data_IF_625385255595
#
_entry.id   IF_625385255595
#
_cell.length_a   1.000
_cell.length_b   1.000
_cell.length_c   1.000
_cell.angle_alpha   90.00
_cell.angle_beta   90.00
_cell.angle_gamma   90.00
#
_symmetry.space_group_name_H-M   'P 1'
#
loop_
_entity.id
_entity.type
_entity.pdbx_description
1 polymer ?
#
# COMPACT_ATOMS: atom_id res chain seq x y z
N UNK A 1 0.05 -43.26 62.47
CA UNK A 1 -1.17 -43.42 61.59
C UNK A 1 -1.06 -42.29 60.34
N UNK A 2 -1.00 -41.16 60.96
CA UNK A 2 -1.14 -39.90 60.26
C UNK A 2 -0.33 -39.28 59.53
N UNK A 3 0.89 -40.06 59.76
CA UNK A 3 2.41 -39.42 59.01
C UNK A 3 2.42 -39.73 56.79
N UNK A 4 2.17 -40.84 57.09
CA UNK A 4 2.11 -41.98 55.43
C UNK A 4 0.96 -41.11 55.24
N UNK A 5 -0.27 -41.10 55.11
CA UNK A 5 -1.72 -40.44 54.38
C UNK A 5 -1.37 -38.53 54.22
N UNK A 6 -0.58 -38.22 54.78
CA UNK A 6 0.19 -36.92 54.52
C UNK A 6 0.63 -36.87 53.66
N UNK A 7 1.89 -37.63 53.44
CA UNK A 7 2.77 -38.12 52.26
C UNK A 7 2.28 -38.29 50.98
N UNK A 8 1.36 -39.25 50.96
CA UNK A 8 0.60 -40.08 49.60
C UNK A 8 -0.17 -38.79 48.90
N UNK A 9 -0.42 -37.78 49.93
CA UNK A 9 -1.54 -36.70 49.07
C UNK A 9 -0.68 -35.78 48.56
N UNK A 10 0.06 -35.35 48.90
CA UNK A 10 1.43 -35.02 47.95
C UNK A 10 1.73 -35.39 46.90
N UNK A 11 2.22 -36.28 46.98
CA UNK A 11 2.58 -37.28 45.64
C UNK A 11 1.59 -37.58 44.74
N UNK A 12 0.19 -37.48 45.29
CA UNK A 12 -1.40 -37.74 44.27
C UNK A 12 -0.76 -36.13 43.79
N UNK A 13 -0.55 -35.34 44.45
CA UNK A 13 -0.71 -34.03 44.13
C UNK A 13 0.17 -33.22 43.01
N UNK A 14 1.72 -34.14 42.82
CA UNK A 14 2.24 -34.21 42.11
C UNK A 14 1.87 -34.39 40.73
N UNK A 15 1.49 -35.73 41.19
CA UNK A 15 1.02 -36.41 40.09
C UNK A 15 -0.08 -36.31 38.82
N UNK A 16 -0.82 -35.20 39.60
CA UNK A 16 -2.11 -34.45 38.55
C UNK A 16 -1.30 -33.48 38.04
N UNK A 17 -0.56 -32.74 38.58
CA UNK A 17 0.27 -31.42 38.46
C UNK A 17 0.68 -31.76 36.77
N UNK A 18 1.69 -32.86 36.83
CA UNK A 18 2.12 -33.50 36.05
C UNK A 18 1.28 -33.83 34.68
N UNK A 19 0.67 -34.35 34.52
CA UNK A 19 -0.80 -34.62 33.64
C UNK A 19 -1.33 -33.18 32.70
N UNK A 20 -1.51 -32.36 33.80
CA UNK A 20 -1.57 -31.11 33.31
C UNK A 20 -0.95 -30.11 32.63
N UNK A 21 0.82 -30.21 33.14
CA UNK A 21 1.20 -29.77 32.00
C UNK A 21 2.00 -30.19 30.68
N UNK A 22 1.18 -31.36 30.55
CA UNK A 22 1.94 -31.97 29.18
C UNK A 22 0.70 -31.15 28.64
N UNK A 23 -0.19 -30.68 28.85
CA UNK A 23 -1.44 -29.92 27.81
C UNK A 23 -0.85 -28.44 27.91
N UNK A 24 -0.13 -27.76 28.60
CA UNK A 24 0.26 -26.19 28.25
C UNK A 24 1.43 -25.66 27.45
N UNK A 25 1.83 -26.96 26.85
CA UNK A 25 3.33 -27.28 26.57
C UNK A 25 3.19 -27.18 24.91
N UNK A 26 2.16 -27.40 24.20
CA UNK A 26 1.56 -27.28 22.89
C UNK A 26 2.14 -26.02 22.54
N UNK A 27 3.41 -25.63 22.35
CA UNK A 27 3.91 -25.23 20.75
C UNK A 27 3.33 -23.99 19.96
N UNK A 28 3.14 -22.94 20.12
CA UNK A 28 4.02 -22.18 19.68
C UNK A 28 4.69 -23.20 18.60
N UNK A 29 4.06 -23.43 17.45
CA UNK A 29 3.94 -23.47 16.15
C UNK A 29 3.54 -21.80 15.97
N UNK A 30 5.16 -21.14 15.71
CA UNK A 30 5.77 -20.58 14.36
C UNK A 30 4.54 -20.87 13.32
N UNK A 31 3.64 -20.46 13.21
CA UNK A 31 3.37 -20.52 11.56
C UNK A 31 3.98 -19.11 10.97
N UNK A 32 5.46 -19.78 10.73
CA UNK A 32 5.64 -18.79 9.08
C UNK A 32 4.39 -18.20 8.45
N UNK A 33 4.08 -17.71 8.85
CA UNK A 33 3.10 -17.14 7.63
C UNK A 33 3.63 -16.45 6.67
N UNK A 34 4.08 -16.86 5.70
CA UNK A 34 4.48 -16.01 4.69
C UNK A 34 4.15 -14.61 4.83
N UNK A 35 5.02 -13.55 5.18
CA UNK A 35 5.05 -12.49 5.69
C UNK A 35 3.87 -11.71 4.28
N UNK A 36 2.73 -11.67 4.30
CA UNK A 36 2.33 -11.03 3.20
C UNK A 36 2.92 -9.58 2.84
N UNK A 37 3.71 -9.66 1.65
CA UNK A 37 4.08 -8.18 1.22
C UNK A 37 3.81 -6.62 1.53
N UNK A 38 4.23 -6.66 2.68
CA UNK A 38 3.15 -4.99 3.09
C UNK A 38 3.28 -4.33 2.20
N UNK A 39 1.87 -3.74 2.13
CA UNK A 39 1.89 -2.50 0.28
C UNK A 39 2.39 -1.56 1.31
N UNK A 40 2.93 -0.53 0.21
CA UNK A 40 4.28 0.51 0.37
C UNK A 40 3.32 1.38 -0.39
N UNK A 41 3.19 2.69 0.72
CA UNK A 41 2.80 3.64 -0.11
C UNK A 41 4.00 5.17 -0.72
N UNK A 42 4.12 4.94 -1.82
CA UNK A 42 4.90 6.05 -2.79
C UNK A 42 4.24 7.42 -2.94
N UNK A 43 4.82 8.40 -2.04
CA UNK A 43 4.56 10.09 -2.59
C UNK A 43 4.96 10.38 -3.38
N UNK A 44 4.05 10.54 -4.82
CA UNK A 44 5.02 11.47 -5.78
C UNK A 44 5.46 12.79 -5.53
N UNK A 45 6.32 13.12 -4.75
CA UNK A 45 7.17 14.44 -4.96
C UNK A 45 8.06 14.98 -5.16
N UNK A 46 7.25 16.15 -5.24
CA UNK A 46 6.70 17.29 -5.19
C UNK A 46 4.87 17.14 -5.71
N UNK A 47 4.26 18.27 -5.05
CA UNK A 47 2.73 18.28 -5.84
C UNK A 47 3.25 18.94 -7.34
N UNK A 48 2.44 17.90 -8.06
CA UNK A 48 2.28 18.52 -9.61
C UNK A 48 1.35 20.09 -9.48
N UNK A 49 1.42 20.64 -10.36
CA UNK A 49 1.26 21.77 -10.18
C UNK A 49 1.18 22.14 -12.00
N UNK A 50 0.18 22.15 -12.72
CA UNK A 50 0.05 21.94 -14.52
C UNK A 50 -1.10 23.00 -14.91
N UNK A 51 -0.52 23.33 -16.16
CA UNK A 51 -1.64 24.33 -16.84
C UNK A 51 -2.40 23.25 -17.61
N UNK A 52 -3.89 23.51 -17.65
CA UNK A 52 -4.95 22.54 -18.59
C UNK A 52 -6.03 23.62 -19.39
N UNK A 53 -6.27 22.65 -20.74
CA UNK A 53 -7.61 23.23 -21.01
C UNK A 53 -6.86 23.57 -22.15
N UNK A 54 -6.03 24.01 -22.75
CA UNK A 54 -5.28 24.16 -23.86
C UNK A 54 -5.31 26.02 -24.16
N UNK A 55 -5.58 27.09 -25.31
CA UNK A 55 -5.47 28.20 -25.22
C UNK A 55 -6.75 28.84 -24.74
N UNK A 56 -6.44 30.12 -24.11
CA UNK A 56 -7.72 31.00 -23.18
C UNK A 56 -6.88 31.26 -22.17
N UNK A 57 -8.42 31.49 -21.30
CA UNK A 57 -7.87 31.44 -19.55
C UNK A 57 -6.92 30.89 -19.51
N UNK A 58 -6.16 31.24 -18.48
CA UNK A 58 -5.04 30.26 -17.41
C UNK A 58 -6.05 29.68 -16.57
N UNK A 59 -6.00 28.09 -16.98
CA UNK A 59 -6.82 27.11 -15.75
C UNK A 59 -5.59 26.32 -14.65
N UNK A 60 -5.46 25.96 -13.87
CA UNK A 60 -4.23 25.09 -13.56
C UNK A 60 -4.66 24.02 -12.56
N UNK A 61 -4.22 22.68 -12.28
CA UNK A 61 -4.38 21.10 -11.44
C UNK A 61 -3.23 21.97 -10.34
N UNK A 62 -3.72 21.67 -9.24
CA UNK A 62 -2.31 20.95 -8.52
C UNK A 62 -3.63 20.05 -7.51
N UNK A 63 -2.35 18.60 -7.96
CA UNK A 63 -2.44 17.59 -7.24
C UNK A 63 -1.40 16.84 -6.32
N UNK A 64 -1.67 16.28 -5.62
CA UNK A 64 -0.85 15.21 -4.62
C UNK A 64 -1.11 13.78 -4.70
N UNK A 65 0.18 12.97 -5.09
CA UNK A 65 -0.58 11.89 -5.82
C UNK A 65 0.23 10.56 -5.15
N UNK A 66 -0.30 9.87 -4.89
CA UNK A 66 0.60 8.38 -3.84
C UNK A 66 0.35 7.25 -4.69
N UNK A 67 1.49 6.45 -4.84
CA UNK A 67 1.09 5.18 -5.77
C UNK A 67 1.19 4.20 -4.48
N UNK A 68 0.53 3.22 -4.32
CA UNK A 68 0.32 1.81 -3.75
C UNK A 68 1.27 1.00 -4.54
N UNK A 69 2.41 0.49 -3.86
CA UNK A 69 3.36 -0.54 -4.44
C UNK A 69 2.83 -2.19 -3.45
N UNK A 70 2.75 -2.41 -4.56
CA UNK A 70 2.52 -3.94 -3.82
C UNK A 70 3.83 -4.93 -2.45
N UNK A 71 4.51 -4.34 -2.51
CA UNK A 71 5.89 -4.70 -2.07
C UNK A 71 6.92 -3.87 -1.78
N UNK A 72 8.11 -3.49 -1.39
CA UNK A 72 9.32 -2.55 -0.85
C UNK A 72 10.00 -2.96 -1.83
N UNK A 73 10.27 -3.96 -2.67
CA UNK A 73 10.69 -3.65 -4.23
C UNK A 73 10.23 -2.97 -5.51
N UNK A 74 9.23 -3.06 -5.45
CA UNK A 74 8.67 -2.07 -6.38
C UNK A 74 8.35 -0.86 -5.97
N UNK A 75 8.31 -0.79 -4.60
CA UNK A 75 8.41 0.89 -4.47
C UNK A 75 9.49 1.39 -4.64
N UNK A 76 10.52 0.96 -4.27
CA UNK A 76 12.17 1.17 -4.61
C UNK A 76 12.10 1.64 -6.20
N UNK A 77 11.71 0.49 -7.10
CA UNK A 77 11.36 0.44 -8.77
C UNK A 77 10.91 1.96 -9.01
N UNK A 78 9.82 2.24 -8.22
CA UNK A 78 9.05 3.79 -8.67
C UNK A 78 9.44 4.33 -8.32
N UNK A 79 10.07 4.62 -7.18
CA UNK A 79 11.24 6.08 -6.49
C UNK A 79 12.39 5.93 -7.55
N UNK A 80 12.93 4.91 -8.07
CA UNK A 80 13.99 4.78 -8.94
C UNK A 80 13.62 5.77 -10.81
N UNK A 81 12.32 5.33 -10.97
CA UNK A 81 11.66 5.43 -11.93
C UNK A 81 10.55 6.93 -12.06
N UNK A 82 10.97 7.41 -10.94
CA UNK A 82 9.77 8.73 -10.23
C UNK A 82 10.16 9.82 -11.79
N UNK A 83 11.09 10.24 -12.36
CA UNK A 83 11.19 11.32 -12.76
C UNK A 83 10.47 10.95 -14.49
N UNK A 84 10.46 9.77 -14.68
CA UNK A 84 9.81 9.32 -15.93
C UNK A 84 7.73 9.05 -15.67
N UNK A 85 7.89 8.29 -14.52
CA UNK A 85 6.59 8.27 -13.97
C UNK A 85 5.65 9.93 -14.33
N UNK A 86 6.97 10.67 -13.42
CA UNK A 86 6.27 12.24 -13.28
C UNK A 86 5.65 13.03 -14.30
N UNK A 87 6.62 12.46 -15.86
CA UNK A 87 6.43 13.24 -16.82
C UNK A 87 5.49 12.43 -17.56
N UNK A 88 5.11 11.58 -17.26
CA UNK A 88 3.66 10.87 -17.95
C UNK A 88 2.69 11.45 -17.53
N UNK A 89 2.62 11.70 -16.27
CA UNK A 89 1.56 12.13 -15.17
C UNK A 89 1.12 13.70 -15.54
N UNK A 90 2.38 14.32 -15.99
CA UNK A 90 2.49 16.01 -16.08
C UNK A 90 1.70 15.96 -17.48
N UNK A 91 2.06 15.51 -18.37
CA UNK A 91 1.43 15.57 -19.77
C UNK A 91 -0.13 15.07 -19.66
N UNK A 92 -0.52 13.84 -18.82
CA UNK A 92 -1.90 13.52 -19.07
C UNK A 92 -2.38 14.55 -18.34
N UNK A 93 -2.32 15.03 -17.28
CA UNK A 93 -3.20 16.24 -16.33
C UNK A 93 -2.85 16.94 -17.26
N UNK A 94 -2.18 17.76 -17.83
CA UNK A 94 -2.13 18.87 -18.91
C UNK A 94 -2.88 18.84 -20.45
N UNK A 95 -3.25 17.77 -20.83
CA UNK A 95 -4.36 17.14 -21.61
C UNK A 95 -5.95 17.22 -20.94
N UNK A 96 -5.84 17.50 -19.64
CA UNK A 96 -7.63 17.32 -18.86
C UNK A 96 -8.54 18.69 -19.73
N UNK A 97 -10.06 18.64 -19.24
CA UNK A 97 -10.34 19.47 -20.00
C UNK A 97 -11.65 19.98 -18.57
N UNK A 98 -12.69 20.61 -18.51
CA UNK A 98 -13.30 20.39 -17.26
C UNK A 98 -14.37 19.90 -17.00
N UNK A 99 -14.79 19.34 -18.16
CA UNK A 99 -15.66 18.48 -18.37
C UNK A 99 -15.07 17.22 -17.77
N UNK A 100 -14.02 16.79 -18.30
CA UNK A 100 -13.19 15.60 -18.00
C UNK A 100 -12.60 15.95 -16.09
N UNK A 101 -12.97 16.61 -15.25
CA UNK A 101 -12.43 16.74 -14.14
C UNK A 101 -13.26 17.71 -13.08
N UNK A 102 -14.36 17.92 -13.59
CA UNK A 102 -15.17 18.85 -12.47
C UNK A 102 -16.13 17.59 -11.90
N UNK A 103 -16.49 16.29 -12.32
CA UNK A 103 -17.50 15.36 -12.17
C UNK A 103 -16.47 14.34 -11.35
N UNK A 104 -16.61 13.31 -10.35
CA UNK A 104 -16.70 12.50 -9.30
C UNK A 104 -16.01 11.29 -10.30
N UNK A 105 -16.72 11.02 -11.29
CA UNK A 105 -16.85 9.79 -12.52
C UNK A 105 -15.57 10.46 -13.13
N UNK A 106 -15.44 11.57 -13.60
CA UNK A 106 -13.73 12.40 -14.20
C UNK A 106 -12.71 12.05 -13.80
N UNK A 107 -12.94 12.78 -12.25
CA UNK A 107 -11.72 12.25 -11.26
C UNK A 107 -11.08 10.89 -11.40
N UNK A 108 -12.46 9.76 -11.00
CA UNK A 108 -12.04 8.04 -11.05
C UNK A 108 -11.34 7.79 -12.76
N UNK A 109 -12.12 7.98 -13.16
CA UNK A 109 -11.27 8.08 -15.18
C UNK A 109 -9.70 8.68 -15.29
N UNK A 110 -9.83 9.80 -14.45
CA UNK A 110 -8.30 10.52 -14.03
C UNK A 110 -7.54 9.89 -13.53
N UNK A 111 -7.89 8.83 -12.47
CA UNK A 111 -6.94 8.38 -11.31
C UNK A 111 -6.30 6.65 -11.87
N UNK A 112 -7.31 6.58 -12.49
CA UNK A 112 -7.11 5.43 -13.41
C UNK A 112 -5.87 5.30 -14.81
N UNK A 113 -6.33 6.41 -15.48
CA UNK A 113 -5.70 6.52 -16.69
C UNK A 113 -3.82 7.37 -15.97
N UNK A 114 -3.73 7.29 -14.33
CA UNK A 114 -2.48 8.36 -13.89
C UNK A 114 -1.88 6.75 -13.20
N UNK A 115 -2.67 5.67 -12.70
CA UNK A 115 -2.00 4.55 -12.40
C UNK A 115 -1.59 3.54 -13.67
N UNK A 116 -2.56 3.57 -14.77
CA UNK A 116 -2.01 3.11 -15.86
C UNK A 116 -0.75 3.89 -16.66
N UNK A 117 -0.76 5.22 -15.76
CA UNK A 117 0.77 5.61 -16.91
C UNK A 117 2.05 5.57 -15.99
N UNK A 118 1.45 4.87 -14.45
CA UNK A 118 2.85 4.08 -13.91
C UNK A 118 3.12 3.19 -14.10
N UNK A 119 1.84 2.10 -14.78
CA UNK A 119 1.82 0.48 -15.22
C UNK A 119 3.03 0.48 -16.21
N UNK A 120 2.84 1.21 -17.66
CA UNK A 120 3.45 1.57 -18.76
C UNK A 120 4.89 2.14 -18.64
N UNK A 121 5.30 2.54 -17.48
CA UNK A 121 6.67 2.79 -16.69
C UNK A 121 7.40 1.59 -16.80
N UNK A 122 6.70 1.16 -15.51
CA UNK A 122 7.48 -0.24 -14.87
C UNK A 122 7.53 -1.08 -15.86
N UNK A 123 6.57 -1.37 -16.80
CA UNK A 123 6.23 -2.86 -17.62
C UNK A 123 7.65 -2.43 -18.67
N UNK A 124 7.96 -0.85 -18.92
CA UNK A 124 9.08 -0.73 -20.19
C UNK A 124 10.67 -0.78 -19.33
N UNK A 125 10.83 -0.78 -18.02
CA UNK A 125 11.92 -0.38 -17.36
C UNK A 125 12.37 -1.73 -16.61
N UNK A 126 11.36 -2.46 -15.82
CA UNK A 126 11.52 -3.49 -15.01
C UNK A 126 10.73 -5.20 -14.84
N UNK A 127 10.39 -5.39 -16.41
CA UNK A 127 9.21 -6.24 -16.70
C UNK A 127 7.80 -6.54 -16.34
N UNK A 128 7.71 -5.94 -15.00
CA UNK A 128 6.25 -6.20 -14.35
C UNK A 128 5.90 -4.87 -14.05
N UNK A 129 4.26 -4.68 -13.50
CA UNK A 129 3.79 -3.53 -12.83
C UNK A 129 3.58 -3.82 -11.16
N UNK A 130 4.07 -3.76 -10.41
CA UNK A 130 3.89 -4.13 -9.02
C UNK A 130 3.12 -3.04 -8.31
N UNK A 131 2.30 -1.90 -9.37
CA UNK A 131 1.72 -0.98 -8.81
C UNK A 131 0.15 -1.27 -8.90
N UNK A 132 -0.23 -1.35 -7.55
CA UNK A 132 -1.75 -1.75 -7.19
C UNK A 132 -2.48 -0.83 -7.05
N UNK A 133 -2.84 0.41 -6.79
CA UNK A 133 -3.35 1.71 -7.23
C UNK A 133 -2.89 2.60 -6.75
N UNK A 134 -3.39 3.43 -7.18
CA UNK A 134 -3.29 5.12 -6.97
C UNK A 134 -3.90 6.09 -6.76
N UNK A 135 -3.13 7.20 -5.34
CA UNK A 135 -4.61 8.25 -4.60
C UNK A 135 -4.08 9.55 -4.79
N UNK A 136 -5.61 10.16 -5.17
CA UNK A 136 -5.28 11.93 -5.09
C UNK A 136 -5.43 12.32 -4.10
N UNK A 137 -3.98 12.12 -3.15
CA UNK A 137 -4.41 13.10 -1.99
C UNK A 137 -4.89 14.27 -1.42
N UNK A 138 -4.82 15.19 -2.92
CA UNK A 138 -5.56 16.32 -3.04
C UNK A 138 -5.50 16.76 -4.34
N UNK A 139 -6.52 17.57 -4.61
CA UNK A 139 -6.70 17.66 -6.43
C UNK A 139 -7.78 18.89 -6.41
N UNK A 140 -6.87 19.86 -6.78
CA UNK A 140 -7.27 21.33 -6.53
C UNK A 140 -7.65 21.98 -8.43
N UNK A 141 -8.34 21.96 -8.83
CA UNK A 141 -8.85 22.61 -10.16
C UNK A 141 -9.31 24.26 -9.96
N UNK A 142 -8.97 25.36 -10.12
CA UNK A 142 -8.70 26.23 -10.13
C UNK A 142 -8.91 27.43 -11.84
N UNK A 143 -9.90 28.21 -12.02
CA UNK A 143 -10.10 28.60 -13.32
C UNK A 143 -10.51 29.81 -13.05
#
# INVERSE_FOLDING_TARGET
MLTIKRQLSLWLIMTVAALFATQANAQDEEEGGESQPSAVYVPLRPSFVVNYGGAGRMRYIKADITVRAKDTPTADQIRYHMPYIRNNIVLLLSKQTDEAIDTQEGKEILRQAALQEVHLVLEAEEEESGATDLYFDNFIVQH
#
